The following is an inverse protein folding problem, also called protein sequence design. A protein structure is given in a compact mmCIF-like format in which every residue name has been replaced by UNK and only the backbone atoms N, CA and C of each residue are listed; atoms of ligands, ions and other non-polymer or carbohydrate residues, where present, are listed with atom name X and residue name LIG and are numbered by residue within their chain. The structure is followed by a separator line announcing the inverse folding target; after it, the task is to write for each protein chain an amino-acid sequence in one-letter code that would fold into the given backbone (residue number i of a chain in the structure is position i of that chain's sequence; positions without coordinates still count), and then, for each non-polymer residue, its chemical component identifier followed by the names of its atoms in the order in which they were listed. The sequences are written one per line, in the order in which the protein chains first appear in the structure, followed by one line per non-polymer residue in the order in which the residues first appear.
data_IF_423767133527
#
_entry.id   IF_423767133527
#
_cell.length_a   1.000
_cell.length_b   1.000
_cell.length_c   1.000
_cell.angle_alpha   90.00
_cell.angle_beta   90.00
_cell.angle_gamma   90.00
#
_symmetry.space_group_name_H-M   'P 1'
#
loop_
_entity.id
_entity.type
_entity.pdbx_description
1 polymer ?
#
# COMPACT_ATOMS: atom_id res chain seq x y z
N UNK A 1 -15.31 -17.12 -17.67
CA UNK A 1 -16.25 -15.88 -17.20
C UNK A 1 -17.06 -16.12 -15.85
N UNK A 2 -16.89 -17.23 -15.57
CA UNK A 2 -17.53 -17.40 -13.96
C UNK A 2 -17.60 -16.54 -12.82
N UNK A 3 -15.79 -16.18 -12.66
CA UNK A 3 -14.85 -15.64 -11.68
C UNK A 3 -15.14 -13.81 -11.99
N UNK A 4 -15.92 -13.32 -12.97
CA UNK A 4 -16.14 -11.64 -13.45
C UNK A 4 -17.71 -11.46 -13.10
N UNK A 5 -17.72 -10.47 -12.20
CA UNK A 5 -18.96 -10.27 -12.06
C UNK A 5 -19.23 -8.49 -12.58
N UNK A 6 -20.19 -8.39 -13.62
CA UNK A 6 -21.08 -7.66 -13.68
C UNK A 6 -22.15 -6.90 -13.61
N UNK A 7 -22.33 -5.74 -13.38
CA UNK A 7 -23.76 -5.47 -12.32
C UNK A 7 -24.81 -4.92 -14.02
N UNK A 8 -25.57 -5.73 -13.62
CA UNK A 8 -26.92 -5.62 -14.70
C UNK A 8 -27.21 -4.23 -14.88
N UNK A 9 -27.06 -3.75 -13.61
CA UNK A 9 -27.54 -2.28 -14.26
C UNK A 9 -26.57 -1.14 -15.13
N UNK A 10 -25.35 -1.82 -15.38
CA UNK A 10 -24.70 -1.31 -16.54
C UNK A 10 -24.07 0.31 -15.98
N UNK A 11 -23.71 0.60 -14.95
CA UNK A 11 -23.78 1.81 -14.03
C UNK A 11 -22.52 2.27 -13.02
N UNK A 12 -21.53 2.90 -13.63
CA UNK A 12 -20.77 3.08 -12.21
C UNK A 12 -20.64 3.63 -10.98
N UNK A 13 -20.25 3.47 -10.01
CA UNK A 13 -20.62 4.49 -8.64
C UNK A 13 -20.32 5.65 -9.00
N UNK A 14 -20.47 6.48 -9.90
CA UNK A 14 -20.08 7.99 -10.13
C UNK A 14 -19.11 8.92 -9.25
N UNK A 15 -18.06 7.86 -9.05
CA UNK A 15 -17.00 8.83 -7.78
C UNK A 15 -17.96 8.93 -6.52
N UNK A 16 -18.91 8.22 -5.90
CA UNK A 16 -19.28 8.50 -4.80
C UNK A 16 -19.60 7.20 -4.01
N UNK A 17 -18.60 7.30 -2.94
CA UNK A 17 -18.26 6.11 -2.02
C UNK A 17 -19.48 5.48 -1.28
N UNK A 18 -20.92 6.35 -1.26
CA UNK A 18 -21.97 6.36 -0.69
C UNK A 18 -22.94 5.02 -1.65
N UNK A 19 -23.00 5.39 -3.03
CA UNK A 19 -23.39 4.74 -3.97
C UNK A 19 -22.41 3.25 -4.40
N UNK A 20 -20.85 3.40 -3.62
CA UNK A 20 -20.63 2.49 -4.22
C UNK A 20 -20.69 1.07 -2.82
N UNK A 21 -21.03 1.89 -1.96
CA UNK A 21 -20.73 1.27 -0.83
C UNK A 21 -22.29 0.26 -0.65
N UNK A 22 -23.54 1.18 -0.82
CA UNK A 22 -24.65 0.28 -1.24
C UNK A 22 -24.21 -0.54 -2.41
N UNK A 23 -24.06 -0.20 -3.83
CA UNK A 23 -24.05 -0.95 -4.55
C UNK A 23 -23.63 -2.64 -4.40
N UNK A 24 -22.62 -2.26 -3.22
CA UNK A 24 -21.63 -3.45 -2.88
C UNK A 24 -22.27 -4.39 -2.08
N UNK A 25 -23.67 -4.08 -1.33
CA UNK A 25 -24.23 -4.38 -0.37
C UNK A 25 -25.08 -5.46 -1.51
N UNK A 26 -26.05 -4.30 -2.29
CA UNK A 26 -26.81 -5.33 -3.08
C UNK A 26 -26.05 -6.46 -4.18
N UNK A 27 -24.96 -6.34 -4.18
CA UNK A 27 -24.50 -7.31 -5.11
C UNK A 27 -23.64 -8.32 -4.01
N UNK A 28 -23.37 -8.06 -3.18
CA UNK A 28 -23.35 -9.33 -2.12
C UNK A 28 -22.98 -10.65 -2.37
N UNK A 29 -24.22 -11.24 -2.43
CA UNK A 29 -24.71 -12.47 -2.56
C UNK A 29 -23.41 -13.01 -3.81
N UNK A 30 -23.60 -12.56 -4.75
CA UNK A 30 -23.14 -12.79 -6.33
C UNK A 30 -21.58 -13.17 -6.11
N UNK A 31 -21.12 -11.54 -5.55
CA UNK A 31 -20.01 -11.87 -4.81
C UNK A 31 -19.45 -12.71 -3.92
N UNK A 32 -20.13 -13.09 -3.49
CA UNK A 32 -19.74 -14.20 -2.18
C UNK A 32 -19.75 -15.44 -2.46
N UNK A 33 -21.08 -15.86 -3.42
CA UNK A 33 -20.83 -16.86 -4.36
C UNK A 33 -19.78 -17.15 -4.93
N UNK A 34 -18.85 -16.44 -5.75
CA UNK A 34 -17.96 -16.69 -6.34
C UNK A 34 -16.64 -16.51 -5.38
N UNK A 35 -16.76 -15.78 -4.30
CA UNK A 35 -15.55 -15.78 -3.72
C UNK A 35 -15.97 -17.30 -2.81
N UNK A 36 -16.70 -18.23 -2.09
CA UNK A 36 -16.86 -19.03 -1.62
C UNK A 36 -16.55 -20.15 -2.41
N UNK A 37 -17.09 -20.46 -3.65
CA UNK A 37 -16.82 -21.18 -4.94
C UNK A 37 -15.22 -21.55 -4.83
N UNK A 38 -14.31 -20.51 -5.07
CA UNK A 38 -13.12 -20.08 -5.33
C UNK A 38 -11.71 -20.85 -4.45
N UNK A 39 -12.69 -20.49 -2.55
CA UNK A 39 -12.30 -20.82 -1.59
C UNK A 39 -12.44 -22.32 -1.25
N UNK A 40 -13.59 -22.50 -1.85
CA UNK A 40 -14.00 -24.35 -1.53
C UNK A 40 -12.60 -25.03 -2.45
N UNK A 41 -12.79 -24.47 -3.64
CA UNK A 41 -11.73 -24.89 -4.62
C UNK A 41 -10.56 -25.23 -4.33
N UNK A 42 -10.46 -24.30 -3.80
CA UNK A 42 -8.50 -24.29 -2.99
C UNK A 42 -8.56 -25.27 -1.41
N UNK A 43 -7.75 -25.98 -2.03
CA UNK A 43 -6.88 -27.31 -0.77
C UNK A 43 -6.33 -26.47 0.64
N UNK A 44 -5.64 -25.31 0.41
CA UNK A 44 -4.91 -24.27 1.21
C UNK A 44 -5.41 -22.66 1.06
N UNK A 45 -6.41 -22.43 1.47
CA UNK A 45 -6.71 -20.73 0.72
C UNK A 45 -6.42 -19.98 2.27
N UNK A 46 -4.58 -19.66 1.31
CA UNK A 46 -4.02 -18.24 2.27
C UNK A 46 -4.42 -17.29 2.41
N UNK A 47 -4.96 -16.81 1.74
CA UNK A 47 -6.01 -15.08 2.02
C UNK A 47 -6.19 -14.77 1.03
N UNK A 48 -7.32 -13.23 1.12
CA UNK A 48 -7.10 -12.39 -0.11
C UNK A 48 -6.34 -11.28 -0.61
N UNK A 49 -6.18 -10.80 -1.80
CA UNK A 49 -5.41 -9.77 -1.92
C UNK A 49 -6.53 -8.49 -2.93
N UNK A 50 -6.50 -7.57 -2.11
CA UNK A 50 -7.71 -6.60 -2.49
C UNK A 50 -6.97 -5.44 -3.69
N UNK A 51 -7.40 -5.44 -4.92
CA UNK A 51 -6.61 -4.14 -5.65
C UNK A 51 -7.76 -2.88 -5.73
N UNK A 52 -7.48 -2.18 -5.25
CA UNK A 52 -8.78 -1.16 -5.33
C UNK A 52 -7.80 0.31 -5.17
N UNK A 53 -8.44 1.30 -5.82
CA UNK A 53 -8.18 2.65 -5.43
C UNK A 53 -9.18 3.47 -4.34
N UNK A 54 -8.32 4.16 -3.78
CA UNK A 54 -9.54 4.80 -2.48
C UNK A 54 -9.83 5.92 -2.45
N UNK A 55 -9.72 6.74 -3.86
CA UNK A 55 -10.70 7.95 -3.87
C UNK A 55 -11.94 7.95 -4.89
N UNK A 56 -11.75 6.97 -5.97
CA UNK A 56 -13.17 5.88 -6.57
C UNK A 56 -14.10 6.14 -6.23
N UNK A 57 -14.92 5.87 -6.73
CA UNK A 57 -17.15 5.17 -6.10
C UNK A 57 -17.01 4.00 -5.68
N UNK A 58 -16.55 2.92 -6.99
CA UNK A 58 -16.69 1.60 -6.66
C UNK A 58 -15.30 1.10 -5.99
N UNK A 59 -13.97 1.54 -5.89
CA UNK A 59 -12.73 0.67 -5.38
C UNK A 59 -13.08 1.20 -4.11
N UNK A 60 -13.35 2.64 -3.90
CA UNK A 60 -13.65 3.24 -2.22
C UNK A 60 -14.72 2.10 -1.96
N UNK A 61 -16.36 2.26 -2.36
CA UNK A 61 -17.15 2.32 -1.56
C UNK A 61 -17.32 0.63 -1.57
N UNK A 62 -17.69 0.27 -2.77
CA UNK A 62 -17.67 -1.83 -2.80
C UNK A 62 -16.76 -2.35 -2.43
N UNK A 63 -15.62 -1.59 -2.38
CA UNK A 63 -14.10 -2.20 -2.07
C UNK A 63 -14.34 -2.32 -0.44
N UNK A 64 -14.78 -1.45 0.14
CA UNK A 64 -15.05 -1.42 1.18
C UNK A 64 -15.85 -2.10 1.89
N UNK A 65 -16.56 -2.11 1.39
CA UNK A 65 -17.74 -3.30 1.75
C UNK A 65 -18.03 -4.57 1.77
N UNK A 66 -17.19 -5.16 0.52
CA UNK A 66 -16.13 -6.35 0.39
C UNK A 66 -15.04 -6.47 1.22
N UNK A 67 -14.07 -5.96 1.85
CA UNK A 67 -13.00 -6.09 2.92
C UNK A 67 -13.78 -6.05 4.28
N UNK A 68 -15.11 -5.07 4.74
CA UNK A 68 -15.56 -6.16 5.81
C UNK A 68 -15.97 -6.86 6.04
N UNK A 69 -16.75 -7.70 4.86
CA UNK A 69 -17.41 -8.81 4.70
C UNK A 69 -16.39 -10.15 4.72
N UNK A 70 -15.76 -9.75 3.91
CA UNK A 70 -14.24 -10.80 3.46
C UNK A 70 -13.49 -10.92 4.69
N UNK A 71 -13.81 -9.27 6.17
CA UNK A 71 -13.38 -10.14 7.12
C UNK A 71 -14.07 -10.59 8.27
N UNK A 72 -15.45 -10.37 8.16
CA UNK A 72 -16.50 -10.89 8.80
C UNK A 72 -16.55 -12.85 8.39
N UNK A 73 -16.81 -13.38 7.19
CA UNK A 73 -16.13 -14.31 7.05
C UNK A 73 -15.50 -15.42 6.53
N UNK A 74 -14.54 -14.99 7.08
CA UNK A 74 -13.33 -15.38 6.22
C UNK A 74 -11.93 -14.81 7.59
N UNK A 75 -12.51 -15.11 9.11
CA UNK A 75 -11.61 -14.17 9.63
C UNK A 75 -10.10 -14.97 10.08
N UNK A 76 -10.46 -15.81 9.94
CA UNK A 76 -9.01 -16.75 9.95
C UNK A 76 -7.96 -16.68 8.74
N UNK A 77 -8.46 -16.05 7.65
CA UNK A 77 -7.56 -15.93 6.65
C UNK A 77 -6.90 -14.54 6.12
N UNK A 78 -5.77 -14.35 5.91
CA UNK A 78 -4.95 -12.95 5.54
C UNK A 78 -5.72 -12.21 4.45
N UNK A 79 -5.45 -10.57 5.01
CA UNK A 79 -6.29 -10.05 4.04
C UNK A 79 -5.13 -9.21 3.94
N UNK A 80 -4.78 -8.92 2.42
CA UNK A 80 -3.65 -7.69 2.01
C UNK A 80 -4.48 -6.94 0.98
N UNK A 81 -4.15 -5.53 1.15
CA UNK A 81 -4.87 -4.54 0.07
C UNK A 81 -3.72 -3.97 -0.39
N UNK A 82 -4.04 -3.81 -1.71
CA UNK A 82 -3.09 -2.89 -2.66
C UNK A 82 -3.74 -1.49 -3.26
N UNK A 83 -3.16 -0.89 -2.28
CA UNK A 83 -4.25 0.20 -2.19
C UNK A 83 -3.63 1.66 -3.13
N UNK A 84 -4.42 1.94 -4.20
CA UNK A 84 -3.81 3.08 -4.64
C UNK A 84 -4.39 4.43 -4.05
N UNK A 85 -3.23 5.40 -3.67
CA UNK A 85 -4.11 6.51 -2.95
C UNK A 85 -3.31 7.75 -4.26
N UNK A 86 -4.36 8.67 -4.32
CA UNK A 86 -4.71 9.46 -5.33
C UNK A 86 -3.63 10.83 -5.51
N UNK A 87 -3.42 11.12 -6.35
CA UNK A 87 -2.65 12.74 -6.42
C UNK A 87 -3.01 13.64 -5.58
N UNK A 88 -2.39 14.01 -4.47
CA UNK A 88 -2.50 14.90 -3.53
C UNK A 88 -1.94 16.15 -3.75
N UNK A 89 -1.21 16.57 -4.89
CA UNK A 89 -0.29 17.62 -5.19
C UNK A 89 -1.55 18.97 -5.13
N UNK A 90 -1.23 19.99 -4.06
CA UNK A 90 -2.35 21.09 -3.96
C UNK A 90 -1.63 21.93 -5.96
N UNK A 91 -2.47 21.98 -6.68
CA UNK A 91 -2.68 23.14 -7.79
C UNK A 91 -2.56 22.33 -8.87
N UNK A 92 -2.20 20.63 -8.94
CA UNK A 92 -2.82 19.82 -9.86
C UNK A 92 -4.66 19.38 -9.63
N UNK A 93 -5.50 20.11 -10.36
CA UNK A 93 -7.11 19.56 -9.55
C UNK A 93 -7.15 17.63 -9.86
N UNK A 94 -7.08 17.55 -9.13
CA UNK A 94 -7.74 16.15 -8.74
C UNK A 94 -9.16 16.15 -10.15
N UNK A 95 -9.33 15.42 -11.09
CA UNK A 95 -10.88 15.73 -11.76
C UNK A 95 -11.94 15.67 -10.96
N UNK A 96 -11.73 15.00 -9.42
CA UNK A 96 -12.71 14.06 -8.73
C UNK A 96 -12.65 14.80 -7.53
N UNK A 97 -14.05 16.25 -7.54
CA UNK A 97 -13.62 16.98 -6.37
C UNK A 97 -14.32 16.36 -4.68
N UNK A 98 -14.49 15.43 -4.82
CA UNK A 98 -15.33 14.80 -3.81
C UNK A 98 -14.06 13.59 -3.48
N UNK A 99 -12.96 13.27 -3.98
CA UNK A 99 -12.26 12.47 -3.47
C UNK A 99 -11.39 12.39 -1.78
N UNK A 100 -11.74 13.68 -1.26
CA UNK A 100 -11.12 13.26 -0.02
C UNK A 100 -12.14 12.71 0.97
N UNK A 101 -13.36 12.64 1.08
CA UNK A 101 -14.44 12.02 0.96
C UNK A 101 -14.45 10.45 0.93
N UNK A 102 -14.57 10.16 0.00
CA UNK A 102 -14.26 8.62 -0.49
C UNK A 102 -12.84 8.02 0.38
N UNK A 103 -11.84 8.75 0.03
CA UNK A 103 -10.41 8.55 0.31
C UNK A 103 -10.81 8.48 2.16
N UNK A 104 -11.51 9.10 2.86
CA UNK A 104 -11.18 9.27 4.40
C UNK A 104 -12.49 8.13 5.13
N UNK A 105 -13.43 7.40 4.15
CA UNK A 105 -14.55 6.55 4.48
C UNK A 105 -13.25 5.40 3.94
N UNK A 106 -12.80 5.01 3.27
CA UNK A 106 -11.93 3.61 2.60
C UNK A 106 -10.41 3.46 3.66
N UNK A 107 -10.24 4.66 3.97
CA UNK A 107 -8.93 4.53 5.36
C UNK A 107 -9.37 4.46 6.26
N UNK A 108 -10.36 4.31 7.10
CA UNK A 108 -11.04 4.02 7.90
C UNK A 108 -11.30 2.58 7.75
N UNK A 109 -11.71 2.17 6.52
CA UNK A 109 -11.70 0.16 6.68
C UNK A 109 -10.35 -0.36 6.70
N UNK A 110 -9.81 0.59 5.96
CA UNK A 110 -8.30 0.02 5.61
C UNK A 110 -7.12 0.42 6.90
N UNK A 111 -7.75 0.99 7.90
CA UNK A 111 -6.89 0.54 9.01
C UNK A 111 -7.54 -0.25 10.31
N UNK A 112 -8.59 -0.78 10.10
CA UNK A 112 -9.83 -1.49 10.96
C UNK A 112 -9.46 -3.12 10.25
N UNK A 113 -9.86 -3.60 9.15
CA UNK A 113 -9.90 -4.63 8.32
C UNK A 113 -9.03 -5.82 7.97
N UNK A 114 -8.02 -4.91 7.27
CA UNK A 114 -7.19 -5.95 6.39
C UNK A 114 -5.54 -6.10 7.30
N UNK A 115 -5.26 -7.32 7.28
CA UNK A 115 -3.67 -7.16 8.15
C UNK A 115 -2.36 -6.45 7.39
N UNK A 116 -2.51 -6.56 5.94
CA UNK A 116 -1.95 -5.31 5.49
C UNK A 116 -2.05 -4.40 4.21
N UNK A 117 -1.50 -3.19 4.29
CA UNK A 117 -2.04 -2.62 3.50
C UNK A 117 -0.90 -1.81 2.38
N UNK A 118 -0.71 -2.12 1.18
CA UNK A 118 0.71 -1.51 0.29
C UNK A 118 -0.03 -0.22 -0.12
N UNK A 119 0.61 0.56 -0.32
CA UNK A 119 0.59 2.11 -0.44
C UNK A 119 1.21 1.91 -1.67
N UNK A 120 0.26 2.42 -2.57
CA UNK A 120 0.93 2.87 -4.42
C UNK A 120 0.21 4.02 -4.14
N UNK A 121 1.09 5.18 -4.20
CA UNK A 121 1.01 6.67 -4.02
C UNK A 121 1.09 7.20 -5.59
N UNK A 122 -0.21 7.62 -6.82
CA UNK A 122 -0.20 7.75 -7.81
C UNK A 122 0.80 9.38 -7.70
N UNK A 123 1.11 9.89 -6.92
CA UNK A 123 2.15 11.26 -6.82
C UNK A 123 3.33 10.71 -6.90
N UNK A 124 3.89 9.71 -6.08
CA UNK A 124 5.04 9.66 -6.04
C UNK A 124 5.58 8.52 -7.61
N UNK A 125 4.36 7.98 -8.26
CA UNK A 125 4.51 6.78 -9.37
C UNK A 125 4.59 7.79 -10.58
N UNK A 126 3.74 8.89 -10.54
CA UNK A 126 3.78 9.58 -11.79
C UNK A 126 4.99 11.00 -11.86
N UNK A 127 5.72 11.19 -10.49
CA UNK A 127 7.02 11.64 -10.40
C UNK A 127 8.15 10.93 -10.86
N UNK A 128 8.15 9.60 -10.81
CA UNK A 128 9.15 8.39 -10.85
C UNK A 128 8.64 8.15 -12.85
N UNK A 129 7.88 8.35 -13.13
CA UNK A 129 7.56 7.93 -14.65
C UNK A 129 8.06 8.91 -15.05
N UNK A 130 7.65 10.22 -14.69
CA UNK A 130 8.23 11.53 -16.11
C UNK A 130 9.89 11.44 -15.43
N UNK A 131 10.29 11.29 -14.32
CA UNK A 131 11.95 11.34 -13.96
C UNK A 131 12.64 10.42 -15.21
N UNK A 132 11.88 8.76 -15.36
CA UNK A 132 12.47 8.20 -16.20
C UNK A 132 12.34 7.76 -18.20
N UNK A 133 11.21 8.36 -18.18
CA UNK A 133 10.77 8.35 -19.22
C UNK A 133 10.00 9.88 -19.75
N UNK A 134 10.99 11.38 -19.74
CA UNK A 134 10.64 12.46 -20.18
C UNK A 134 9.88 12.82 -21.63
N UNK A 135 10.16 12.05 -21.98
CA UNK A 135 9.64 12.01 -23.82
C UNK A 135 8.09 11.01 -23.97
N UNK A 136 7.73 10.47 -23.04
CA UNK A 136 6.41 10.16 -23.08
C UNK A 136 5.36 10.55 -22.35
N UNK A 137 4.41 11.19 -22.60
CA UNK A 137 3.26 11.71 -21.35
C UNK A 137 2.87 10.07 -20.32
N UNK A 138 3.29 10.48 -19.67
CA UNK A 138 3.18 9.55 -18.50
C UNK A 138 1.51 8.80 -18.18
N UNK A 139 1.24 7.28 -19.19
CA UNK A 139 -0.17 7.33 -19.32
C UNK A 139 0.06 6.24 -18.08
N UNK A 140 -1.58 5.90 -17.72
CA UNK A 140 -1.67 5.01 -17.10
C UNK A 140 -1.85 3.91 -16.94
N UNK A 141 -1.21 3.19 -18.70
CA UNK A 141 -0.20 1.84 -18.91
C UNK A 141 1.53 2.57 -18.00
N UNK A 142 1.98 2.85 -18.12
CA UNK A 142 3.16 2.97 -17.65
C UNK A 142 3.29 3.08 -16.27
N UNK A 143 2.45 3.79 -15.20
CA UNK A 143 1.91 3.65 -14.49
C UNK A 143 1.68 1.87 -13.45
N UNK A 144 0.92 1.63 -14.55
CA UNK A 144 0.47 0.49 -14.08
C UNK A 144 1.67 -1.05 -14.45
N UNK A 145 2.51 -0.62 -15.11
CA UNK A 145 3.28 -1.49 -15.46
C UNK A 145 4.12 -1.41 -14.25
N UNK A 146 4.87 0.13 -13.89
CA UNK A 146 5.82 -0.08 -12.56
C UNK A 146 4.81 -1.03 -11.22
N UNK A 147 3.07 -0.57 -10.98
CA UNK A 147 2.82 -1.33 -10.30
C UNK A 147 2.83 -2.88 -10.12
N UNK A 148 2.54 -3.39 -11.30
CA UNK A 148 2.51 -4.46 -12.04
C UNK A 148 3.83 -5.35 -11.57
N UNK A 149 5.16 -4.71 -11.53
CA UNK A 149 6.50 -5.16 -10.90
C UNK A 149 6.47 -4.84 -9.44
N UNK A 150 6.32 -3.87 -8.62
CA UNK A 150 6.23 -4.04 -7.43
C UNK A 150 5.62 -5.56 -6.78
N UNK A 151 3.74 -5.38 -7.62
CA UNK A 151 3.50 -6.63 -6.90
C UNK A 151 3.03 -7.89 -6.83
N UNK A 152 4.36 -8.42 -8.64
CA UNK A 152 5.03 -9.44 -8.87
C UNK A 152 6.31 -9.62 -8.04
N UNK A 153 6.76 -8.46 -7.23
CA UNK A 153 8.30 -8.48 -6.31
C UNK A 153 8.09 -8.71 -5.16
N UNK A 154 6.86 -8.40 -4.49
CA UNK A 154 6.34 -8.50 -3.66
C UNK A 154 5.50 -10.07 -3.32
N UNK A 155 5.30 -10.57 -4.24
CA UNK A 155 4.39 -12.07 -3.86
C UNK A 155 5.38 -13.41 -5.18
N UNK A 156 7.22 -12.26 -5.04
CA UNK A 156 7.77 -13.42 -5.94
C UNK A 156 8.32 -14.43 -4.93
N UNK A 157 8.51 -14.37 -3.47
CA UNK A 157 8.71 -15.54 -2.40
C UNK A 157 7.47 -16.43 -2.22
N UNK A 158 6.30 -16.11 -2.80
CA UNK A 158 5.49 -17.03 -3.15
C UNK A 158 5.51 -17.74 -3.98
N UNK A 159 5.81 -17.04 -5.31
CA UNK A 159 5.58 -17.91 -6.63
C UNK A 159 6.98 -18.79 -7.05
N UNK A 160 8.03 -18.94 -6.32
CA UNK A 160 9.77 -18.89 -6.63
C UNK A 160 9.92 -19.90 -4.93
N UNK A 161 10.61 -20.96 -5.35
CA UNK A 161 11.05 -21.95 -4.57
C UNK A 161 12.16 -21.34 -3.85
N UNK A 162 12.48 -21.19 -2.54
CA UNK A 162 13.02 -20.19 -1.28
C UNK A 162 13.37 -20.53 -0.08
N UNK A 163 14.27 -20.21 0.59
CA UNK A 163 14.64 -20.68 1.94
C UNK A 163 13.78 -19.89 2.70
N UNK A 164 12.92 -19.08 2.85
CA UNK A 164 12.66 -18.29 4.03
C UNK A 164 11.53 -17.41 3.11
N UNK A 165 10.31 -17.48 3.75
CA UNK A 165 9.42 -16.39 3.60
C UNK A 165 8.58 -16.79 2.58
N UNK A 166 7.75 -18.34 1.99
CA UNK A 166 7.04 -18.65 1.38
C UNK A 166 5.91 -18.74 1.61
N UNK A 167 5.27 -18.18 2.74
CA UNK A 167 4.05 -17.95 2.86
C UNK A 167 3.92 -16.63 3.30
N UNK A 168 2.82 -16.04 2.96
CA UNK A 168 2.15 -14.67 3.00
C UNK A 168 2.35 -14.48 4.54
N UNK A 169 1.75 -15.10 5.58
CA UNK A 169 2.21 -14.43 6.97
C UNK A 169 3.36 -14.01 7.47
N UNK A 170 4.57 -14.58 6.64
CA UNK A 170 5.78 -14.70 6.87
C UNK A 170 6.02 -13.18 6.34
N UNK A 171 5.55 -12.90 5.38
CA UNK A 171 5.63 -11.13 4.66
C UNK A 171 4.83 -9.88 5.71
N UNK A 172 3.96 -10.57 6.15
CA UNK A 172 3.12 -9.73 6.75
C UNK A 172 3.25 -9.61 8.50
N UNK A 173 3.81 -10.88 9.12
CA UNK A 173 3.72 -10.31 10.27
C UNK A 173 5.30 -9.42 11.11
N UNK A 174 6.50 -9.81 10.25
CA UNK A 174 7.15 -8.76 10.77
C UNK A 174 7.02 -7.30 9.93
N UNK A 175 6.12 -7.59 9.24
CA UNK A 175 5.70 -5.73 8.50
C UNK A 175 4.75 -5.35 9.43
N UNK A 176 3.74 -5.76 9.24
CA UNK A 176 2.38 -4.78 10.39
C UNK A 176 2.40 -5.69 12.08
N UNK A 177 3.74 -5.64 12.33
CA UNK A 177 3.48 -6.44 14.02
C UNK A 177 2.59 -5.53 15.18
N UNK A 178 2.25 -4.09 14.80
CA UNK A 178 1.36 -3.14 15.34
C UNK A 178 0.06 -3.17 14.51
N UNK A 179 -1.08 -3.45 14.77
CA UNK A 179 -2.60 -3.27 14.24
C UNK A 179 -2.70 -2.10 13.44
N UNK A 180 -3.16 -0.92 13.79
CA UNK A 180 -3.17 0.07 13.67
C UNK A 180 -2.12 0.75 12.51
N UNK A 181 -1.15 0.25 12.95
CA UNK A 181 0.05 0.69 11.90
C UNK A 181 0.77 -0.45 10.83
N UNK A 182 -0.23 -0.17 9.96
CA UNK A 182 0.08 -1.71 8.87
C UNK A 182 0.10 -1.58 7.48
N UNK A 183 0.68 -0.09 7.50
CA UNK A 183 0.45 0.45 5.91
C UNK A 183 2.36 0.46 5.58
N UNK A 184 2.05 0.03 4.74
CA UNK A 184 3.65 -0.62 3.79
C UNK A 184 4.25 0.43 2.31
N UNK A 185 4.79 0.75 2.76
CA UNK A 185 5.42 2.20 1.85
C UNK A 185 6.18 0.81 0.62
N UNK A 186 6.35 1.14 -0.55
CA UNK A 186 6.82 0.28 -1.51
C UNK A 186 8.49 1.31 -2.09
N UNK A 187 9.69 0.89 -2.23
CA UNK A 187 10.37 0.94 -2.81
C UNK A 187 11.35 0.29 -3.66
N UNK A 188 11.60 0.80 -4.79
CA UNK A 188 11.91 -0.13 -6.10
C UNK A 188 13.30 0.10 -6.81
N UNK A 189 14.26 -0.96 -6.98
CA UNK A 189 15.40 -0.47 -7.54
C UNK A 189 15.89 -1.54 -8.75
N UNK A 190 16.77 -1.56 -10.01
CA UNK A 190 16.77 -0.18 -10.50
C UNK A 190 15.06 0.61 -11.51
N UNK A 191 14.85 1.75 -11.11
CA UNK A 191 13.56 2.65 -11.51
C UNK A 191 13.96 2.58 -13.23
N UNK A 192 15.10 2.83 -13.89
CA UNK A 192 15.07 2.89 -15.04
C UNK A 192 15.55 1.34 -15.39
N UNK A 193 15.03 0.80 -16.96
CA UNK A 193 15.30 0.16 -17.47
C UNK A 193 16.62 0.98 -18.91
N UNK A 194 17.75 1.16 -18.41
CA UNK A 194 18.88 1.72 -19.24
C UNK A 194 19.59 0.37 -20.15
N UNK A 195 20.13 0.17 -21.14
CA UNK A 195 21.64 -0.44 -21.29
C UNK A 195 21.77 -1.27 -20.22
N UNK A 196 21.91 -2.63 -20.67
CA UNK A 196 22.14 -3.31 -19.51
C UNK A 196 23.94 -3.58 -19.48
N UNK A 197 24.51 -2.72 -20.06
CA UNK A 197 25.73 -2.63 -20.13
C UNK A 197 26.69 -2.10 -19.08
N UNK A 198 26.37 -1.25 -18.24
CA UNK A 198 26.75 -0.21 -17.64
C UNK A 198 26.91 -0.56 -15.95
N UNK A 199 25.85 -1.21 -15.48
CA UNK A 199 25.28 -0.98 -14.16
C UNK A 199 25.93 -2.57 -13.36
N UNK A 200 27.76 -2.43 -13.27
CA UNK A 200 27.86 -4.00 -11.82
C UNK A 200 27.30 -3.33 -10.68
N UNK A 201 25.99 -3.59 -10.49
CA UNK A 201 25.53 -2.98 -9.36
C UNK A 201 25.80 -4.21 -8.30
N UNK A 202 26.16 -3.75 -7.32
CA UNK A 202 26.32 -4.72 -6.15
C UNK A 202 25.07 -4.45 -5.42
N UNK A 203 24.88 -5.76 -4.27
CA UNK A 203 23.82 -5.57 -3.56
C UNK A 203 24.35 -4.88 -2.59
N UNK A 204 25.20 -4.59 -2.26
CA UNK A 204 25.07 -2.92 -1.15
C UNK A 204 24.70 -1.86 -1.72
N UNK A 205 25.27 -1.85 -3.26
CA UNK A 205 24.23 -0.50 -4.14
C UNK A 205 22.87 -0.79 -4.09
N UNK A 206 22.34 -1.59 -4.56
CA UNK A 206 21.25 -1.98 -4.23
C UNK A 206 20.39 -1.48 -2.87
N UNK A 207 20.85 -2.25 -1.54
CA UNK A 207 20.29 -1.80 -0.59
C UNK A 207 20.49 0.12 -0.32
N UNK A 208 21.58 0.25 -0.46
CA UNK A 208 21.61 1.61 -0.15
C UNK A 208 20.78 2.53 -0.97
N UNK A 209 20.53 2.61 -2.41
CA UNK A 209 19.51 3.13 -3.10
C UNK A 209 18.21 2.70 -2.83
N UNK A 210 18.05 1.69 -1.96
CA UNK A 210 16.65 1.49 -1.62
C UNK A 210 15.63 2.21 -0.42
N UNK A 211 17.32 2.14 0.65
CA UNK A 211 17.02 3.32 1.34
C UNK A 211 16.84 4.70 1.61
N UNK A 212 16.78 5.30 0.10
CA UNK A 212 17.13 6.97 -0.90
C UNK A 212 15.63 6.55 -0.65
N UNK A 213 15.11 8.24 -0.31
CA UNK A 213 14.02 9.10 -0.14
C UNK A 213 13.38 8.74 -1.94
N UNK A 214 14.30 8.87 -2.71
CA UNK A 214 14.13 8.72 -4.00
C UNK A 214 13.39 7.66 -4.72
N UNK A 215 14.54 6.46 -3.90
CA UNK A 215 13.66 5.23 -4.74
C UNK A 215 12.31 4.90 -4.11
N UNK A 216 12.00 5.65 -3.07
CA UNK A 216 10.84 5.19 -2.48
C UNK A 216 9.30 6.03 -3.38
N UNK A 217 8.56 5.20 -3.23
CA UNK A 217 7.14 5.44 -4.24
C UNK A 217 6.14 5.81 -3.32
N UNK A 218 6.38 6.67 -2.21
CA UNK A 218 5.45 7.50 -1.69
C UNK A 218 5.60 8.43 -1.16
N UNK A 219 5.04 9.54 -1.53
CA UNK A 219 5.42 11.40 -1.75
C UNK A 219 5.11 11.54 -0.27
N UNK A 220 4.56 10.48 1.30
CA UNK A 220 4.57 10.67 2.51
C UNK A 220 6.50 11.90 2.55
N UNK A 221 5.95 12.67 3.65
CA UNK A 221 6.81 13.52 4.00
C UNK A 221 7.46 13.23 5.69
N UNK A 222 8.69 13.84 5.84
CA UNK A 222 9.72 13.54 6.56
C UNK A 222 8.70 15.00 7.79
N UNK A 223 7.80 15.12 8.80
CA UNK A 223 7.24 16.24 9.23
C UNK A 223 8.54 17.59 9.99
N UNK A 224 7.88 18.39 9.98
CA UNK A 224 9.24 19.22 10.72
C UNK A 224 9.15 19.49 12.60
N UNK A 225 9.96 18.74 12.73
CA UNK A 225 9.69 18.74 14.27
C UNK A 225 9.34 17.51 15.01
N UNK A 226 8.72 16.30 14.10
CA UNK A 226 8.93 14.92 14.01
C UNK A 226 10.21 13.74 13.53
N UNK A 227 10.68 13.48 15.12
CA UNK A 227 11.61 12.75 14.78
C UNK A 227 11.11 11.24 13.92
N UNK A 228 10.47 11.16 12.65
CA UNK A 228 9.98 10.03 12.18
C UNK A 228 11.61 8.89 12.25
N UNK A 229 10.63 7.66 12.31
CA UNK A 229 11.45 6.62 12.45
C UNK A 229 10.56 5.54 11.83
N UNK A 230 11.65 4.25 11.33
CA UNK A 230 11.28 2.91 10.63
C UNK A 230 11.04 1.66 12.06
N UNK A 231 9.39 0.82 11.53
CA UNK A 231 9.34 0.75 12.47
C UNK A 231 9.61 -0.92 12.03
N UNK A 232 9.11 -1.29 10.77
CA UNK A 232 9.90 -2.46 10.40
C UNK A 232 10.09 -1.99 8.38
N UNK A 233 11.16 -2.94 7.90
CA UNK A 233 11.43 -3.33 6.67
C UNK A 233 11.89 -4.80 6.03
N UNK A 234 11.25 -4.64 5.16
CA UNK A 234 11.83 -6.15 4.20
C UNK A 234 12.08 -6.20 2.88
N UNK A 235 13.25 -6.11 2.61
CA UNK A 235 14.01 -6.30 1.12
C UNK A 235 13.83 -7.72 0.82
N UNK A 236 13.41 -7.85 -0.60
CA UNK A 236 13.40 -8.29 -1.06
C UNK A 236 14.09 -8.23 -2.72
N UNK A 237 15.36 -9.19 -2.39
CA UNK A 237 16.54 -9.29 -3.82
C UNK A 237 16.57 -10.28 -4.48
N UNK A 238 16.43 -9.74 -5.90
CA UNK A 238 15.98 -10.62 -7.24
C UNK A 238 17.40 -10.63 -7.42
N UNK A 239 17.68 -12.19 -8.22
CA UNK A 239 18.84 -12.26 -9.23
C UNK A 239 20.25 -12.74 -8.73
N UNK A 240 21.80 -12.89 -9.32
CA UNK A 240 22.52 -13.60 -8.72
C UNK A 240 23.19 -13.09 -7.81
N UNK A 241 23.13 -13.77 -6.42
CA UNK A 241 23.30 -12.87 -5.89
C UNK A 241 24.07 -14.04 -4.56
N UNK A 242 25.52 -13.88 -3.63
CA UNK A 242 26.30 -14.00 -3.03
C UNK A 242 25.57 -14.04 -1.52
N UNK A 243 25.04 -15.04 -0.83
CA UNK A 243 24.74 -15.08 0.71
C UNK A 243 25.80 -14.03 1.27
N UNK A 244 27.21 -13.93 1.26
CA UNK A 244 28.08 -13.21 2.09
C UNK A 244 28.29 -11.69 1.88
N UNK A 245 27.35 -11.68 0.46
CA UNK A 245 26.95 -10.05 -0.01
C UNK A 245 26.33 -9.44 0.82
N UNK A 246 25.45 -10.18 1.21
CA UNK A 246 23.73 -9.83 1.74
C UNK A 246 24.58 -9.26 3.54
N UNK A 247 24.73 -10.59 4.07
CA UNK A 247 25.42 -9.91 5.46
C UNK A 247 26.90 -8.85 5.04
N UNK A 248 27.56 -8.72 4.64
CA UNK A 248 28.65 -7.77 4.58
C UNK A 248 27.86 -6.06 4.71
N UNK A 249 26.93 -6.39 3.46
CA UNK A 249 26.08 -5.23 3.19
C UNK A 249 25.14 -4.75 4.69
N UNK A 250 24.30 -5.83 4.99
CA UNK A 250 23.67 -5.09 6.08
C UNK A 250 24.88 -5.03 7.21
N UNK A 251 26.05 -5.49 8.14
CA UNK A 251 26.52 -4.93 8.32
C UNK A 251 27.27 -3.24 8.48
N UNK A 252 27.60 -2.96 7.14
CA UNK A 252 28.05 -1.88 6.41
C UNK A 252 26.56 -0.35 7.04
N UNK A 253 25.40 -1.26 6.69
CA UNK A 253 23.67 -0.21 6.83
C UNK A 253 23.93 0.11 8.54
N UNK A 254 24.33 -1.11 9.06
CA UNK A 254 24.45 -1.22 10.81
C UNK A 254 25.36 0.09 11.62
N UNK A 255 26.40 -0.24 10.92
CA UNK A 255 27.73 0.69 11.18
C UNK A 255 27.38 1.78 10.90
N UNK A 256 27.14 2.49 9.78
CA UNK A 256 26.79 3.91 9.42
C UNK A 256 25.66 4.56 10.16
N UNK A 257 24.85 3.69 10.87
CA UNK A 257 23.52 4.39 11.27
C UNK A 257 22.44 4.68 10.34
N UNK A 258 22.77 4.49 8.79
CA UNK A 258 21.34 4.45 7.99
C UNK A 258 20.38 4.78 8.58
N UNK A 259 19.44 3.43 9.44
CA UNK A 259 18.29 3.43 9.81
C UNK A 259 18.33 3.75 10.99
N UNK A 260 17.07 4.67 11.41
CA UNK A 260 16.53 4.95 12.30
C UNK A 260 15.46 3.95 12.74
N UNK A 261 15.35 3.08 14.25
CA UNK A 261 14.43 2.26 14.28
C UNK A 261 13.84 2.51 15.42
N UNK A 262 12.71 2.37 15.63
CA UNK A 262 11.74 3.14 16.65
C UNK A 262 12.28 2.80 17.90
N UNK A 263 12.21 3.92 18.97
CA UNK A 263 13.26 3.79 20.25
C UNK A 263 12.68 2.77 21.07
N UNK A 264 11.05 1.84 20.73
CA UNK A 264 10.55 1.11 21.84
C UNK A 264 10.59 0.20 21.55
N UNK A 265 10.96 0.28 20.02
CA UNK A 265 11.09 -1.72 19.67
C UNK A 265 12.23 -2.33 19.13
N UNK A 266 12.84 -3.67 18.64
CA UNK A 266 13.68 -3.94 18.20
C UNK A 266 13.59 -3.93 16.38
N UNK A 267 13.26 -2.78 15.88
CA UNK A 267 13.23 -2.57 15.02
C UNK A 267 14.16 -3.47 13.62
N UNK A 268 13.08 -3.85 12.73
CA UNK A 268 14.15 -5.39 11.67
C UNK A 268 13.93 -5.13 10.78
N UNK A 269 15.14 -4.85 9.67
CA UNK A 269 15.24 -5.01 8.17
C UNK A 269 16.01 -6.64 7.84
N UNK A 270 14.64 -6.96 7.35
CA UNK A 270 14.93 -8.20 6.91
C UNK A 270 15.23 -8.00 5.69
N UNK A 271 16.14 -9.24 5.22
CA UNK A 271 16.67 -9.71 3.85
C UNK A 271 16.29 -10.98 3.21
N UNK A 272 15.19 -10.57 2.18
CA UNK A 272 15.02 -12.14 1.67
C UNK A 272 15.63 -12.60 -0.16
N UNK A 273 16.57 -13.55 -0.74
CA UNK A 273 16.84 -13.40 -1.88
C UNK A 273 15.49 -14.25 -2.40
N UNK A 274 15.34 -13.70 -3.82
CA UNK A 274 14.40 -14.39 -4.84
C UNK A 274 15.26 -15.11 -6.17
N UNK A 275 15.08 -16.17 -6.63
CA UNK A 275 15.79 -15.91 -7.94
C UNK A 275 14.48 -15.75 -8.94
N UNK A 276 15.19 -14.91 -9.55
CA UNK A 276 14.48 -14.61 -11.18
C UNK A 276 13.67 -15.32 -12.10
N UNK A 277 12.69 -15.20 -12.77
CA UNK A 277 11.71 -15.82 -13.46
C UNK A 277 13.19 -16.14 -14.86
N UNK A 278 13.33 -17.38 -14.91
CA UNK A 278 14.46 -17.58 -16.32
C UNK A 278 13.97 -16.91 -17.39
N UNK A 279 12.62 -16.68 -18.04
CA UNK A 279 12.15 -16.78 -19.12
C UNK A 279 11.82 -14.82 -19.44
N UNK A 280 12.67 -13.97 -18.21
CA UNK A 280 13.06 -12.91 -18.76
C UNK A 280 14.01 -12.36 -19.19
N UNK A 281 14.65 -11.95 -19.92
CA UNK A 281 15.42 -11.18 -20.38
C UNK A 281 16.68 -10.65 -18.75
N UNK A 282 17.87 -11.05 -18.74
CA UNK A 282 18.34 -10.75 -17.72
C UNK A 282 18.79 -8.93 -18.50
N UNK A 283 18.30 -8.33 -17.46
CA UNK A 283 18.42 -7.14 -17.49
C UNK A 283 19.49 -5.84 -16.67
N UNK A 284 19.64 -6.66 -15.42
CA UNK A 284 20.56 -6.34 -14.17
C UNK A 284 20.70 -7.73 -13.71
N UNK A 285 21.85 -7.37 -12.78
CA UNK A 285 22.73 -8.63 -11.87
C UNK A 285 21.51 -8.79 -11.17
N UNK A 286 21.10 -7.82 -10.45
CA UNK A 286 19.98 -7.47 -9.33
C UNK A 286 19.30 -6.47 -9.30
N UNK A 287 18.12 -6.71 -8.65
CA UNK A 287 16.87 -6.07 -8.62
C UNK A 287 17.07 -5.93 -6.86
N UNK A 288 16.01 -5.41 -6.26
CA UNK A 288 15.15 -5.30 -4.96
C UNK A 288 14.38 -4.42 -4.88
N UNK A 289 13.23 -5.22 -3.86
CA UNK A 289 11.73 -4.34 -4.02
C UNK A 289 11.93 -3.91 -2.06
N UNK A 290 11.80 -2.58 -1.19
CA UNK A 290 11.99 -2.61 -0.23
C UNK A 290 9.99 -2.79 -0.05
N UNK A 291 9.76 -3.38 0.85
CA UNK A 291 8.62 -2.89 1.73
C UNK A 291 9.17 -2.76 3.03
N UNK A 292 8.24 -1.32 3.30
CA UNK A 292 8.90 -0.12 4.76
C UNK A 292 8.04 0.39 5.06
N UNK A 293 7.42 -0.17 6.77
CA UNK A 293 6.76 0.46 7.76
C UNK A 293 7.52 1.39 8.38
N UNK A 294 7.15 2.65 8.00
CA UNK A 294 7.72 3.97 8.50
C UNK A 294 6.65 5.00 9.06
N UNK A 295 6.78 5.67 9.92
CA UNK A 295 6.23 6.55 10.85
C UNK A 295 5.71 7.93 9.82
N UNK A 296 6.28 8.39 9.12
CA UNK A 296 6.01 9.27 7.98
C UNK A 296 4.69 8.65 7.34
N UNK A 297 4.67 7.95 6.88
CA UNK A 297 3.29 7.39 6.32
C UNK A 297 2.06 8.32 7.06
N UNK A 298 1.77 8.86 8.40
CA UNK A 298 1.49 9.99 8.99
C UNK A 298 0.79 10.50 8.28
N UNK A 299 1.85 11.25 7.29
CA UNK A 299 1.79 13.04 6.53
C UNK A 299 0.70 12.34 5.56
N UNK A 300 0.73 11.40 4.95
CA UNK A 300 -0.65 10.66 3.73
C UNK A 300 -1.56 10.78 4.10
N UNK A 301 -2.22 10.47 5.41
CA UNK A 301 -3.23 10.49 6.26
C UNK A 301 -3.74 12.11 6.55
N UNK A 302 -2.72 12.81 7.43
CA UNK A 302 -2.77 13.78 7.77
C UNK A 302 -3.47 14.98 6.31
N UNK A 303 -2.71 14.86 5.35
CA UNK A 303 -3.20 15.47 4.22
C UNK A 303 -4.42 15.68 3.67
N UNK A 304 -5.18 13.79 3.31
CA UNK A 304 -6.05 13.16 3.60
C UNK A 304 -7.37 13.99 4.24
N UNK A 305 -6.94 14.03 5.24
CA UNK A 305 -7.56 14.46 6.84
C UNK A 305 -7.78 16.28 6.29
N UNK A 306 -6.89 17.08 5.94
CA UNK A 306 -6.80 18.27 6.04
C UNK A 306 -7.71 18.78 4.87
N UNK A 307 -7.47 17.82 3.75
CA UNK A 307 -8.93 18.29 2.63
C UNK A 307 -9.93 17.99 2.77
N UNK A 308 -10.50 16.78 3.39
CA UNK A 308 -11.63 16.33 3.63
C UNK A 308 -12.27 17.22 4.82
N UNK A 309 -11.68 17.97 6.16
CA UNK A 309 -12.22 18.93 6.67
C UNK A 309 -12.59 20.09 6.47
N UNK A 310 -11.40 20.38 5.48
CA UNK A 310 -11.86 21.87 4.50
C UNK A 310 -13.06 21.69 3.93
N UNK A 311 -13.30 20.34 3.42
CA UNK A 311 -14.77 20.60 2.57
C UNK A 311 -15.75 20.68 3.46
N UNK A 312 -15.16 19.68 4.77
CA UNK A 312 -16.79 19.32 5.59
C UNK A 312 -17.06 20.81 6.47
N UNK A 313 -16.06 21.21 6.17
CA UNK A 313 -16.49 22.76 6.87
C UNK A 313 -17.21 24.26 6.19
N UNK A 314 -17.24 23.44 4.61
CA UNK A 314 -17.41 24.29 3.62
C UNK A 314 -19.37 23.63 3.28
N UNK A 315 -19.32 22.69 3.74
CA UNK A 315 -20.60 21.55 3.59
C UNK A 315 -20.47 21.34 2.42
N UNK A 316 -19.84 21.16 1.40
CA UNK A 316 -19.69 21.10 -0.24
C UNK A 316 -19.80 19.51 -0.55
N UNK A 317 -20.48 19.27 -1.43
CA UNK A 317 -20.49 18.29 -2.36
C UNK A 317 -21.26 17.24 -1.14
N UNK A 318 -21.95 17.60 -0.36
CA UNK A 318 -22.60 16.18 0.90
C UNK A 318 -23.48 15.46 0.16
N UNK A 319 -24.61 16.73 -0.75
CA UNK A 319 -26.12 16.23 -0.76
C UNK A 319 -26.10 15.12 -1.91
N UNK A 320 -25.06 14.61 -2.36
CA UNK A 320 -24.95 13.65 -3.08
C UNK A 320 -24.68 12.32 -2.38
N UNK A 321 -23.88 12.20 -1.60
CA UNK A 321 -23.55 11.22 -0.62
C UNK A 321 -24.99 10.81 0.49
N UNK A 322 -25.47 11.70 1.38
CA UNK A 322 -26.91 11.86 1.91
C UNK A 322 -28.16 11.33 0.78
N UNK A 323 -28.34 11.23 -0.71
CA UNK A 323 -28.94 10.84 -1.22
C UNK A 323 -28.94 9.32 -1.12
N UNK A 324 -27.69 9.11 -1.31
CA UNK A 324 -27.62 7.43 -1.70
C UNK A 324 -28.02 6.95 0.00
N UNK A 325 -27.35 7.17 1.08
CA UNK A 325 -27.23 6.65 2.51
C UNK A 325 -27.76 8.00 2.92
N UNK A 326 -28.68 8.47 4.07
CA UNK A 326 -28.86 9.67 5.22
C UNK A 326 -27.67 8.92 6.36
N UNK A 327 -27.09 7.93 6.30
CA UNK A 327 -26.51 7.76 7.88
C UNK A 327 -24.87 8.03 7.19
N UNK A 328 -24.68 8.37 6.21
CA UNK A 328 -22.99 8.36 5.78
C UNK A 328 -22.53 9.95 6.58
N UNK A 329 -23.03 10.37 7.16
CA UNK A 329 -22.26 11.68 8.14
C UNK A 329 -22.32 11.67 9.39
N UNK A 330 -22.78 10.02 9.90
CA UNK A 330 -22.28 9.49 11.54
C UNK A 330 -21.22 8.33 10.75
N UNK A 331 -20.95 7.88 9.99
CA UNK A 331 -20.00 7.31 9.29
C UNK A 331 -18.68 7.84 8.70
N UNK A 332 -19.23 9.33 8.28
CA UNK A 332 -17.86 10.30 8.02
C UNK A 332 -17.19 10.72 9.30
N UNK A 333 -17.87 11.26 10.36
CA UNK A 333 -17.46 11.08 11.63
C UNK A 333 -16.28 10.64 12.33
N UNK A 334 -16.81 9.53 11.90
CA UNK A 334 -16.49 8.27 12.55
C UNK A 334 -15.27 8.10 12.20
N UNK A 335 -15.07 8.17 10.75
CA UNK A 335 -14.23 7.54 9.80
C UNK A 335 -12.83 8.87 10.26
N UNK A 336 -13.29 10.16 10.31
CA UNK A 336 -12.43 11.16 10.61
C UNK A 336 -11.54 10.93 11.42
N UNK A 337 -12.77 10.82 12.82
CA UNK A 337 -11.67 10.63 14.26
C UNK A 337 -11.40 9.41 14.13
N UNK A 338 -11.37 8.35 14.04
CA UNK A 338 -9.96 7.25 13.23
C UNK A 338 -8.93 7.15 12.62
N UNK A 339 -8.82 8.19 11.44
CA UNK A 339 -7.78 8.74 10.94
C UNK A 339 -6.89 9.24 11.70
N UNK A 340 -8.03 10.40 12.42
CA UNK A 340 -6.98 11.47 13.04
C UNK A 340 -6.36 10.83 14.54
N UNK A 341 -6.80 9.64 14.94
CA UNK A 341 -6.05 8.54 16.15
C UNK A 341 -5.07 8.04 15.54
N UNK A 342 -5.28 7.51 14.52
CA UNK A 342 -4.28 6.68 13.65
C UNK A 342 -2.87 7.82 13.91
N UNK A 343 -3.27 8.80 12.94
CA UNK A 343 -2.14 9.97 12.37
C UNK A 343 -1.62 9.99 14.01
N UNK A 344 -1.95 10.19 15.25
CA UNK A 344 -1.84 10.58 16.33
C UNK A 344 -1.25 9.17 16.88
N UNK A 345 -1.04 7.78 16.63
CA UNK A 345 -0.60 6.71 16.90
C UNK A 345 0.71 6.66 16.56
N UNK A 346 0.88 7.29 14.87
CA UNK A 346 1.85 7.09 14.40
C UNK A 346 2.95 7.64 14.99
N UNK A 347 3.09 9.22 15.35
CA UNK A 347 3.39 10.14 15.53
C UNK A 347 3.82 9.90 16.96
N UNK A 348 3.06 9.25 18.15
CA UNK A 348 3.73 9.02 19.48
C UNK A 348 4.39 7.81 19.38
N UNK A 349 4.25 6.76 18.32
CA UNK A 349 5.37 5.79 17.88
C UNK A 349 6.84 6.52 17.85
N UNK A 350 7.13 7.58 17.68
CA UNK A 350 8.14 8.67 17.58
C UNK A 350 8.90 8.46 18.45
N UNK A 351 8.05 8.59 19.68
CA UNK A 351 8.33 8.39 21.25
C UNK A 351 8.85 7.51 22.18
N UNK A 352 9.72 7.34 23.17
CA UNK A 352 10.39 6.07 23.55
C UNK A 352 8.74 5.51 24.67
N UNK A 353 8.28 6.35 25.31
CA UNK A 353 7.06 5.88 26.10
C UNK A 353 5.77 5.26 25.43
N UNK A 354 6.29 5.39 24.14
CA UNK A 354 5.05 4.43 23.48
C UNK A 354 4.27 3.31 23.81
N UNK A 355 5.14 2.73 23.85
CA UNK A 355 4.90 0.96 25.37
C UNK A 355 4.15 1.71 26.35
N UNK A 356 4.13 2.61 26.95
CA UNK A 356 3.39 2.46 27.96
C UNK A 356 2.38 3.38 28.09
N UNK A 357 2.22 4.03 27.12
CA UNK A 357 1.15 5.25 26.49
C UNK A 357 -0.29 4.36 25.72
N UNK A 358 -0.22 3.68 25.43
CA UNK A 358 -1.49 2.89 24.49
C UNK A 358 -1.15 0.90 24.66
#
# INVERSE_FOLDING_TARGET
MENIFMSKSGGGAGNNFASGYKQGREAQEALFDILEREAENSDYLEGFMLCHAIAGGTGSGMGSHALEKISDRFPKKLVQTYSVFPVMKKGEASDVVVQPYNSILTLARLIEHPNCVVVLDNTALHRIASENAPDSNSSFSHINSMVSRIMCASTATLRFPGAMNTRLINLIAPLAAYPPMRFIQTGFTPLREGDATVMKTSVGDVLRRLLQSKSMMSSAVMEKGVDHCMLSALAILQGRIDPTEIYSSLAKIKERRDIKFAPWGSGSLNITQCRRSPYLPVTNRVSGLMLCNHTNAASLFQESLNQCETLLKKKAYLDQFLKEDPDIMAMLSDAVERVRETVQTYRNATKPDFIEIN
#
